data_IF_648908575539
#
_entry.id   IF_648908575539
#
_cell.length_a   1.000
_cell.length_b   1.000
_cell.length_c   1.000
_cell.angle_alpha   90.00
_cell.angle_beta   90.00
_cell.angle_gamma   90.00
#
_symmetry.space_group_name_H-M   'P 1'
#
loop_
_entity.id
_entity.type
_entity.pdbx_description
1 polymer ?
#
# COMPACT_ATOMS: atom_id res chain seq x y z
N UNK A 1 -20.99 0.55 -3.14
CA UNK A 1 -19.83 1.21 -2.52
C UNK A 1 -19.25 1.82 -3.28
N UNK A 2 -18.83 2.89 -3.16
CA UNK A 2 -18.26 3.96 -4.15
C UNK A 2 -17.40 5.39 -3.08
N UNK A 3 -18.16 5.49 -1.77
CA UNK A 3 -17.72 6.90 -1.25
C UNK A 3 -16.33 6.64 -0.42
N UNK A 4 -16.24 5.92 -0.58
CA UNK A 4 -14.08 6.38 0.27
C UNK A 4 -12.96 6.16 -0.83
N UNK A 5 -13.22 6.16 -2.36
CA UNK A 5 -12.26 6.54 -3.14
C UNK A 5 -11.92 7.93 -3.36
N UNK A 6 -12.68 9.00 -2.61
CA UNK A 6 -12.63 10.84 -2.94
C UNK A 6 -12.33 11.20 -1.30
N UNK A 7 -12.09 10.27 -0.58
CA UNK A 7 -11.74 10.87 1.30
C UNK A 7 -10.37 11.31 0.68
N UNK A 8 -9.54 10.41 -0.01
CA UNK A 8 -8.16 10.29 0.36
C UNK A 8 -7.13 11.05 -0.76
N UNK A 9 -6.49 12.38 -0.23
CA UNK A 9 -5.67 13.04 -1.14
C UNK A 9 -4.37 12.83 -1.54
N UNK A 10 -3.58 11.78 -0.67
CA UNK A 10 -2.19 10.91 -1.33
C UNK A 10 -2.58 9.81 -1.78
N UNK A 11 -3.78 8.96 -1.85
CA UNK A 11 -3.51 8.19 -2.69
C UNK A 11 -4.55 7.81 -4.13
N UNK A 12 -3.87 7.22 -5.11
CA UNK A 12 -4.25 6.96 -6.51
C UNK A 12 -4.79 5.66 -7.12
N UNK A 13 -5.75 5.48 -7.52
CA UNK A 13 -6.56 4.13 -8.09
C UNK A 13 -5.75 4.04 -9.40
N UNK A 14 -4.95 3.45 -9.59
CA UNK A 14 -4.34 3.15 -11.25
C UNK A 14 -5.31 1.80 -11.45
N UNK A 15 -5.68 1.38 -13.03
CA UNK A 15 -5.81 0.50 -13.37
C UNK A 15 -4.66 -0.83 -13.05
N UNK A 16 -5.11 -1.65 -12.47
CA UNK A 16 -4.46 -2.77 -12.77
C UNK A 16 -5.02 -4.36 -12.88
N UNK A 17 -4.20 -5.30 -13.47
CA UNK A 17 -4.76 -6.37 -14.12
C UNK A 17 -5.33 -7.24 -13.11
N UNK A 18 -4.80 -7.18 -11.42
CA UNK A 18 -5.49 -7.67 -10.44
C UNK A 18 -5.80 -7.10 -9.52
N UNK A 19 -4.74 -5.81 -9.77
CA UNK A 19 -4.51 -5.50 -7.76
C UNK A 19 -5.90 -4.02 -8.14
N UNK A 20 -6.45 -3.74 -6.59
CA UNK A 20 -7.60 -3.24 -6.35
C UNK A 20 -7.11 -1.71 -4.94
N UNK A 21 -6.04 -2.43 -4.43
CA UNK A 21 -5.19 -1.40 -3.73
C UNK A 21 -4.72 -0.27 -4.59
N UNK A 22 -4.86 1.36 -3.68
CA UNK A 22 -4.58 2.39 -4.91
C UNK A 22 -2.99 2.28 -4.33
N UNK A 23 -2.16 3.23 -4.96
CA UNK A 23 -0.75 3.66 -5.05
C UNK A 23 -0.72 5.07 -4.20
N UNK A 24 0.76 5.35 -4.08
CA UNK A 24 0.46 6.89 -3.46
C UNK A 24 1.03 7.50 -4.41
N UNK A 25 0.03 8.71 -4.44
CA UNK A 25 -0.14 9.67 -5.66
C UNK A 25 1.36 10.51 -5.60
N UNK A 26 1.53 10.58 -7.25
CA UNK A 26 2.99 10.59 -7.56
C UNK A 26 4.48 9.83 -7.25
N UNK A 27 4.20 8.37 -7.20
CA UNK A 27 4.91 7.25 -6.56
C UNK A 27 4.33 6.36 -7.03
N UNK A 28 5.23 5.19 -7.13
CA UNK A 28 4.81 3.97 -7.55
C UNK A 28 4.88 3.09 -6.53
N UNK A 29 4.86 3.52 -5.20
CA UNK A 29 4.85 3.10 -4.37
C UNK A 29 3.28 2.21 -3.57
N UNK A 30 2.67 1.34 -3.32
CA UNK A 30 1.72 1.26 -2.98
C UNK A 30 1.43 1.02 -1.52
N UNK A 31 0.24 1.49 -1.23
CA UNK A 31 0.19 1.12 0.42
C UNK A 31 0.77 0.18 1.06
N UNK A 32 -0.07 -1.30 0.91
CA UNK A 32 0.87 -2.64 0.88
C UNK A 32 2.44 -2.37 1.30
N UNK A 33 3.06 -1.89 0.72
CA UNK A 33 4.92 -1.59 0.67
C UNK A 33 5.21 -0.68 1.69
N UNK A 34 4.61 -0.08 1.94
CA UNK A 34 4.57 1.03 2.97
C UNK A 34 4.12 0.52 4.38
N UNK A 35 3.04 0.35 4.76
CA UNK A 35 3.10 -0.69 5.82
C UNK A 35 3.61 -1.97 5.81
N UNK A 36 4.21 -2.54 5.40
CA UNK A 36 5.12 -3.75 5.10
C UNK A 36 6.01 -3.23 5.52
N UNK A 37 6.63 -2.37 5.36
CA UNK A 37 8.05 -1.56 5.16
C UNK A 37 7.93 -0.92 6.74
N UNK A 38 6.98 -0.43 7.24
CA UNK A 38 6.32 0.40 8.43
C UNK A 38 6.59 -1.45 9.36
N UNK A 39 5.99 -2.22 9.35
CA UNK A 39 6.14 -3.30 10.60
C UNK A 39 7.47 -4.69 10.41
N UNK A 40 7.80 -4.21 9.33
CA UNK A 40 9.09 -5.19 9.11
C UNK A 40 10.45 -4.58 9.36
N UNK A 41 10.24 -3.22 9.56
CA UNK A 41 11.63 -2.38 10.21
C UNK A 41 11.09 -1.59 11.31
N UNK A 42 9.40 -1.93 11.99
CA UNK A 42 9.48 -1.36 12.91
C UNK A 42 9.56 0.34 13.29
N UNK A 43 9.15 0.63 12.53
CA UNK A 43 9.53 2.76 11.69
C UNK A 43 8.42 2.67 12.30
N UNK A 44 8.52 4.17 12.74
CA UNK A 44 7.41 5.09 12.42
C UNK A 44 6.77 5.52 11.44
N UNK A 45 5.67 6.02 11.39
CA UNK A 45 4.80 6.60 10.47
C UNK A 45 5.83 7.79 9.87
N UNK A 46 6.34 8.61 10.38
CA UNK A 46 7.13 10.03 10.21
C UNK A 46 8.82 9.36 9.83
N UNK A 47 9.52 8.12 10.03
CA UNK A 47 10.69 7.80 9.73
C UNK A 47 10.55 7.26 8.45
N UNK A 48 9.04 6.53 8.29
CA UNK A 48 8.68 5.88 6.80
C UNK A 48 8.85 7.05 5.83
N UNK A 49 7.81 8.32 6.31
CA UNK A 49 7.90 9.53 5.22
C UNK A 49 9.00 9.84 4.71
N UNK A 50 9.74 9.70 6.01
CA UNK A 50 11.15 10.54 5.41
C UNK A 50 11.94 9.69 4.76
N UNK A 51 12.01 8.29 4.91
CA UNK A 51 12.79 7.52 3.94
C UNK A 51 12.14 7.39 2.82
N UNK A 52 11.09 7.26 2.33
CA UNK A 52 10.32 7.22 0.86
C UNK A 52 10.43 8.68 0.71
N UNK A 53 10.67 9.65 1.14
CA UNK A 53 10.26 11.07 0.88
C UNK A 53 8.85 11.42 0.66
N UNK A 54 7.71 11.06 1.56
CA UNK A 54 6.58 11.23 1.03
C UNK A 54 6.13 12.46 2.91
N UNK A 55 5.19 12.90 2.32
CA UNK A 55 4.44 13.62 3.07
C UNK A 55 4.01 12.39 4.38
N UNK A 56 4.15 12.80 5.51
CA UNK A 56 3.67 12.16 6.53
C UNK A 56 2.14 11.77 6.88
N UNK A 57 1.55 12.17 6.10
CA UNK A 57 0.08 12.53 5.79
C UNK A 57 -0.41 10.99 4.96
N UNK A 58 0.32 11.16 4.29
CA UNK A 58 0.26 10.19 2.85
C UNK A 58 0.04 8.78 3.76
N UNK A 59 1.65 8.60 4.73
CA UNK A 59 1.49 7.45 5.18
C UNK A 59 0.48 7.03 6.32
N UNK A 60 -0.35 8.29 6.82
CA UNK A 60 -1.81 8.35 7.74
C UNK A 60 -2.41 7.57 7.05
N UNK A 61 -2.96 7.98 5.81
CA UNK A 61 -3.51 7.98 4.85
C UNK A 61 -3.12 6.62 4.49
N UNK A 62 -2.43 5.86 4.00
CA UNK A 62 -1.70 4.51 3.80
C UNK A 62 -2.42 3.77 5.00
N UNK A 63 -2.19 3.88 6.32
CA UNK A 63 -2.55 3.27 7.65
C UNK A 63 -4.39 3.06 7.93
N UNK A 64 -4.79 4.36 7.41
CA UNK A 64 -6.49 4.07 7.71
C UNK A 64 -7.00 3.32 6.36
N UNK A 65 -6.79 3.45 5.33
CA UNK A 65 -6.76 2.15 4.27
C UNK A 65 -6.71 1.22 4.39
N UNK A 66 -5.66 0.82 5.01
CA UNK A 66 -4.68 -0.53 5.67
C UNK A 66 -6.34 -1.02 6.55
N UNK A 67 -6.67 -0.25 7.91
CA UNK A 67 -7.17 -0.63 8.66
C UNK A 67 -8.54 -0.82 8.31
N UNK A 68 -9.24 -0.37 7.41
CA UNK A 68 -10.39 -0.16 6.78
C UNK A 68 -10.46 -1.48 5.76
N UNK A 69 -9.72 -1.60 5.06
CA UNK A 69 -9.30 -2.67 3.74
C UNK A 69 -8.56 -4.09 4.02
N UNK A 70 -8.00 -4.30 5.40
CA UNK A 70 -7.11 -5.36 5.43
C UNK A 70 -7.09 -6.57 4.95
N UNK A 71 -8.63 -6.94 5.27
CA UNK A 71 -8.60 -8.72 4.27
C UNK A 71 -7.86 -8.50 2.84
N UNK A 72 -8.64 -7.56 2.09
CA UNK A 72 -8.57 -7.27 1.10
C UNK A 72 -6.50 -6.96 0.48
N UNK A 73 -5.80 -6.23 1.16
CA UNK A 73 -4.86 -6.27 1.32
C UNK A 73 -3.61 -7.50 1.25
N UNK A 74 -3.98 -8.22 2.67
CA UNK A 74 -3.47 -9.81 2.82
C UNK A 74 -3.55 -10.45 1.97
N UNK A 75 -4.87 -10.55 1.52
CA UNK A 75 -4.97 -11.73 -0.06
C UNK A 75 -4.66 -10.89 -1.28
N UNK A 76 -4.39 -9.88 -1.48
CA UNK A 76 -3.79 -9.31 -2.82
C UNK A 76 -1.96 -9.61 -2.55
N UNK A 77 -1.95 -9.57 -1.34
CA UNK A 77 0.00 -9.70 -1.30
C UNK A 77 0.36 -11.32 -1.04
N UNK A 78 -0.95 -12.63 -0.76
CA UNK A 78 -0.87 -13.49 -0.88
C UNK A 78 -0.92 -13.78 -2.70
N UNK A 79 -1.57 -13.57 -3.27
CA UNK A 79 -2.00 -13.52 -4.39
C UNK A 79 -0.34 -12.79 -5.72
N UNK A 80 0.38 -11.82 -5.33
CA UNK A 80 1.54 -11.57 -5.44
C UNK A 80 2.40 -12.42 -5.42
N UNK A 81 2.63 -12.99 -4.02
CA UNK A 81 3.43 -13.92 -3.62
C UNK A 81 3.66 -15.09 -4.55
N UNK A 82 2.04 -15.42 -4.67
CA UNK A 82 1.90 -17.04 -5.58
C UNK A 82 2.33 -16.61 -7.13
N UNK A 83 2.19 -15.18 -7.48
CA UNK A 83 2.72 -14.93 -8.85
C UNK A 83 4.24 -15.19 -8.57
N UNK A 84 4.55 -14.54 -7.61
CA UNK A 84 6.07 -14.43 -7.74
C UNK A 84 6.85 -15.90 -7.59
N UNK A 85 6.44 -16.55 -7.00
CA UNK A 85 6.48 -17.98 -6.99
C UNK A 85 6.94 -18.78 -8.43
N UNK A 86 5.27 -18.44 -9.07
CA UNK A 86 5.12 -19.51 -10.34
C UNK A 86 6.59 -18.67 -11.37
N UNK A 87 6.53 -16.91 -11.03
CA UNK A 87 7.33 -16.57 -12.04
C UNK A 87 9.34 -17.14 -11.67
N UNK A 88 9.37 -17.85 -10.65
CA UNK A 88 10.19 -18.46 -10.51
C UNK A 88 11.36 -17.07 -8.81
N UNK A 89 10.44 -16.19 -9.06
CA UNK A 89 11.14 -15.39 -8.03
C UNK A 89 10.93 -15.81 -6.48
N UNK A 90 11.31 -15.94 -5.87
CA UNK A 90 11.85 -16.43 -4.39
C UNK A 90 11.65 -15.00 -3.67
N UNK A 91 10.29 -14.32 -2.93
CA UNK A 91 10.28 -13.61 -2.38
C UNK A 91 9.40 -13.50 -0.59
#
# INVERSE_FOLDING_TARGET
MGEQQNSYRYLEWRPHRWRKTPYIKGRRIWVWHVIWQMKANDMTPEEIAQDFGLPVEAVYEALDYYEKHRELLEAEVEEERRRLREHGIHV
#
